data_IF_518084471878
#
_entry.id   IF_518084471878
#
_cell.length_a   1.000
_cell.length_b   1.000
_cell.length_c   1.000
_cell.angle_alpha   90.00
_cell.angle_beta   90.00
_cell.angle_gamma   90.00
#
_symmetry.space_group_name_H-M   'P 1'
#
loop_
_entity.id
_entity.type
_entity.pdbx_description
1 polymer ?
#
# COMPACT_ATOMS: atom_id res chain seq x y z
N UNK A 1 -33.63 16.30 76.68
CA UNK A 1 -32.36 15.77 77.46
C UNK A 1 -32.17 13.96 76.66
N UNK A 2 -31.30 13.54 76.43
CA UNK A 2 -30.74 12.50 75.86
C UNK A 2 -31.65 10.64 74.97
N UNK A 3 -31.52 10.29 74.04
CA UNK A 3 -30.33 9.88 73.62
C UNK A 3 -30.72 9.19 72.55
N UNK A 4 -30.54 9.58 71.07
CA UNK A 4 -29.41 8.42 70.34
C UNK A 4 -29.46 7.55 70.04
N UNK A 5 -29.72 7.00 69.12
CA UNK A 5 -29.46 5.73 68.33
C UNK A 5 -29.65 5.58 66.81
N UNK A 6 -28.62 5.96 65.55
CA UNK A 6 -26.92 5.18 64.81
C UNK A 6 -28.00 4.78 63.25
N UNK A 7 -27.98 5.35 62.78
CA UNK A 7 -26.58 4.97 61.45
C UNK A 7 -26.60 3.36 61.00
N UNK A 8 -26.61 3.41 59.71
CA UNK A 8 -26.19 2.20 58.82
C UNK A 8 -25.39 3.22 57.18
N UNK A 9 -24.68 3.32 56.94
CA UNK A 9 -24.34 3.96 55.95
C UNK A 9 -23.49 2.87 55.18
N UNK A 10 -23.75 2.58 54.50
CA UNK A 10 -23.17 1.54 53.18
C UNK A 10 -23.12 1.82 52.17
N UNK A 11 -21.48 2.86 52.13
CA UNK A 11 -20.97 3.13 50.79
C UNK A 11 -20.49 2.09 50.20
N UNK A 12 -20.70 2.07 48.52
CA UNK A 12 -20.59 1.35 47.44
C UNK A 12 -19.08 1.78 47.30
N UNK A 13 -17.88 0.84 46.80
CA UNK A 13 -16.77 1.66 46.50
C UNK A 13 -17.24 1.04 44.73
N UNK A 14 -17.44 1.92 43.73
CA UNK A 14 -17.63 1.58 42.38
C UNK A 14 -15.69 2.39 41.77
N UNK A 15 -15.01 1.11 41.90
CA UNK A 15 -13.58 1.16 40.81
C UNK A 15 -14.12 2.01 39.52
N UNK A 16 -13.80 3.04 39.96
CA UNK A 16 -13.08 3.61 38.62
C UNK A 16 -11.99 2.79 37.43
N UNK A 17 -12.33 2.01 36.28
CA UNK A 17 -11.67 1.54 35.90
C UNK A 17 -11.24 2.76 34.73
N UNK A 18 -10.54 3.02 35.07
CA UNK A 18 -10.12 3.61 33.88
C UNK A 18 -9.07 3.20 32.77
N UNK A 19 -10.15 3.62 31.33
CA UNK A 19 -9.48 2.94 30.12
C UNK A 19 -8.18 3.58 30.22
N UNK A 20 -7.15 2.71 30.22
CA UNK A 20 -5.80 2.62 29.55
C UNK A 20 -5.67 2.43 28.56
N UNK A 21 -4.45 3.50 27.68
CA UNK A 21 -4.47 4.08 26.40
C UNK A 21 -5.17 4.43 25.68
N UNK A 22 -5.45 5.54 25.70
CA UNK A 22 -5.32 6.59 24.59
C UNK A 22 -4.59 6.35 23.93
N UNK A 23 -4.15 5.69 22.60
CA UNK A 23 -3.58 5.95 21.39
C UNK A 23 -3.59 7.03 20.98
N UNK A 24 -2.84 8.23 21.43
CA UNK A 24 -2.57 9.34 20.89
C UNK A 24 -2.62 9.45 19.48
N UNK A 25 -3.80 10.12 18.71
CA UNK A 25 -4.27 9.59 17.40
C UNK A 25 -3.61 10.51 16.56
N UNK A 26 -2.22 10.92 16.74
CA UNK A 26 -1.56 12.27 16.43
C UNK A 26 -0.56 12.11 15.11
N UNK A 27 -0.66 11.17 14.61
CA UNK A 27 0.57 10.71 13.77
C UNK A 27 -0.19 10.26 12.39
N UNK A 28 1.49 10.67 11.50
CA UNK A 28 1.31 10.97 9.89
C UNK A 28 1.55 9.48 9.75
N UNK A 29 1.42 8.71 8.87
CA UNK A 29 2.16 7.15 8.81
C UNK A 29 1.48 7.22 6.86
N UNK A 30 3.09 6.33 6.45
CA UNK A 30 3.19 6.28 5.05
C UNK A 30 3.43 4.52 5.56
N UNK A 31 3.14 3.84 4.25
CA UNK A 31 3.87 2.73 4.03
C UNK A 31 4.83 3.17 2.69
N UNK A 32 5.61 2.45 2.28
CA UNK A 32 6.64 3.04 1.84
C UNK A 32 6.10 1.78 0.46
N UNK A 33 6.44 2.56 -0.83
CA UNK A 33 6.37 1.06 -1.72
C UNK A 33 8.14 0.83 -1.77
N UNK A 34 7.93 -0.69 -2.38
CA UNK A 34 9.00 -1.52 -2.57
C UNK A 34 9.13 -1.14 -3.42
N UNK A 35 10.66 -0.95 -4.56
CA UNK A 35 11.28 -0.90 -6.09
C UNK A 35 11.88 -2.07 -6.17
N UNK A 36 11.60 -3.41 -5.41
CA UNK A 36 11.69 -4.77 -6.30
C UNK A 36 13.20 -5.15 -5.99
N UNK A 37 13.73 -4.69 -5.44
CA UNK A 37 15.51 -4.77 -4.93
C UNK A 37 15.35 -5.96 -4.15
N UNK A 38 14.66 -6.10 -3.15
CA UNK A 38 14.14 -6.90 -1.86
C UNK A 38 12.36 -7.21 -2.15
N UNK A 39 11.88 -8.45 -2.48
CA UNK A 39 10.72 -8.28 -2.84
C UNK A 39 9.53 -8.56 -1.68
N UNK A 40 10.37 -9.21 -0.74
CA UNK A 40 9.49 -9.94 0.36
C UNK A 40 9.82 -8.72 1.69
N UNK A 41 10.41 -7.69 1.88
CA UNK A 41 10.93 -6.37 2.59
C UNK A 41 9.67 -5.69 2.36
N UNK A 42 9.21 -4.87 3.87
CA UNK A 42 8.37 -3.68 3.60
C UNK A 42 8.90 -2.58 4.44
N UNK A 43 8.06 -1.02 4.19
CA UNK A 43 9.21 -0.35 5.02
C UNK A 43 7.65 0.69 5.18
N UNK A 44 8.19 1.51 6.85
CA UNK A 44 7.09 2.36 6.95
C UNK A 44 7.85 3.47 7.80
N UNK A 45 7.17 4.60 6.88
CA UNK A 45 7.63 5.64 8.13
C UNK A 45 6.37 6.82 8.67
N UNK A 46 6.84 7.00 9.65
CA UNK A 46 5.77 7.68 10.56
C UNK A 46 6.43 8.85 11.46
N UNK A 47 5.54 9.64 11.70
CA UNK A 47 6.14 11.25 12.29
C UNK A 47 5.16 11.05 13.37
N UNK A 48 5.15 11.38 14.61
CA UNK A 48 4.61 12.01 15.78
C UNK A 48 4.85 12.86 15.78
N UNK A 49 3.70 13.71 16.86
CA UNK A 49 3.87 15.14 17.14
C UNK A 49 3.04 15.49 18.45
N UNK A 50 3.88 16.02 19.57
CA UNK A 50 3.23 15.83 20.79
C UNK A 50 4.30 17.18 21.48
N UNK A 51 3.03 18.44 22.18
CA UNK A 51 3.63 19.28 22.73
C UNK A 51 4.62 20.15 22.07
N UNK A 52 5.07 20.34 20.57
CA UNK A 52 6.04 20.84 20.05
C UNK A 52 7.27 19.44 20.11
N UNK A 53 7.22 18.40 20.39
CA UNK A 53 8.14 17.01 20.25
C UNK A 53 7.89 16.39 19.18
N UNK A 54 8.89 16.11 18.09
CA UNK A 54 8.80 15.43 17.04
C UNK A 54 9.79 14.21 16.79
N UNK A 55 9.00 13.53 16.57
CA UNK A 55 9.40 11.72 16.12
C UNK A 55 9.25 11.37 14.68
N UNK A 56 10.45 11.36 14.34
CA UNK A 56 10.08 10.32 12.94
C UNK A 56 10.90 9.45 13.17
N UNK A 57 10.12 8.02 12.57
CA UNK A 57 10.39 6.83 12.62
C UNK A 57 10.56 6.28 11.45
N UNK A 58 11.34 5.38 10.38
CA UNK A 58 11.20 4.47 9.98
C UNK A 58 11.48 2.87 10.31
N UNK A 59 10.79 2.06 10.05
CA UNK A 59 10.61 0.59 10.71
C UNK A 59 11.08 -0.04 9.32
N UNK A 60 12.11 -0.98 8.59
CA UNK A 60 11.75 -2.13 8.46
C UNK A 60 11.81 -3.28 8.50
N UNK A 61 10.74 -4.62 7.83
CA UNK A 61 11.00 -5.49 7.82
C UNK A 61 11.66 -6.30 7.15
N UNK A 62 11.46 -7.98 7.12
CA UNK A 62 11.79 -8.72 5.90
C UNK A 62 13.28 -8.36 5.39
N UNK A 63 13.73 -7.37 5.29
CA UNK A 63 14.37 -6.42 4.66
C UNK A 63 16.16 -7.93 5.05
N UNK A 64 17.47 -7.77 3.72
CA UNK A 64 18.31 -8.47 4.24
C UNK A 64 19.29 -7.80 5.21
N UNK A 65 19.67 -8.28 6.20
CA UNK A 65 20.63 -7.82 7.03
C UNK A 65 21.47 -7.09 6.87
N UNK A 66 22.03 -5.76 7.08
CA UNK A 66 23.04 -4.86 6.91
C UNK A 66 22.45 -3.55 7.52
N UNK A 67 23.69 -2.42 6.70
CA UNK A 67 23.23 -1.23 7.42
C UNK A 67 22.44 -0.34 6.21
N UNK A 68 22.08 0.75 6.37
CA UNK A 68 20.77 1.18 5.87
C UNK A 68 20.84 2.50 5.93
N UNK A 69 19.98 3.81 5.35
CA UNK A 69 19.88 5.36 5.50
C UNK A 69 18.91 5.41 4.78
N UNK A 70 18.60 6.49 5.47
CA UNK A 70 17.30 7.02 5.57
C UNK A 70 17.15 8.44 4.98
N UNK A 71 16.85 9.23 3.71
CA UNK A 71 16.81 10.66 3.10
C UNK A 71 15.17 11.27 2.89
N UNK A 72 15.85 12.06 3.33
CA UNK A 72 14.05 13.20 3.06
C UNK A 72 14.31 14.20 2.42
N UNK A 73 13.62 14.40 1.07
CA UNK A 73 14.10 15.14 0.30
C UNK A 73 15.38 14.96 -0.53
N UNK A 74 15.70 14.27 -0.28
CA UNK A 74 17.60 13.82 -1.11
C UNK A 74 18.52 13.83 0.25
N UNK A 75 18.34 14.85 1.72
CA UNK A 75 19.33 14.91 2.23
C UNK A 75 19.10 13.73 3.20
N UNK A 76 20.41 13.01 3.37
CA UNK A 76 20.66 12.02 4.85
C UNK A 76 19.81 11.99 6.11
N UNK A 77 19.05 11.91 6.35
CA UNK A 77 18.41 12.02 8.00
C UNK A 77 19.17 11.33 8.87
N UNK A 78 19.38 9.94 8.47
CA UNK A 78 19.67 9.35 9.76
C UNK A 78 20.23 8.02 8.67
N UNK A 79 21.36 6.76 9.62
CA UNK A 79 21.26 5.40 9.47
C UNK A 79 20.92 4.63 10.97
N UNK A 80 20.53 3.13 10.06
CA UNK A 80 20.24 2.37 10.89
C UNK A 80 20.95 0.87 10.58
N UNK A 81 20.74 -0.49 11.63
CA UNK A 81 20.83 -1.57 10.99
C UNK A 81 20.13 -2.20 10.99
N UNK A 82 19.82 -3.40 10.08
CA UNK A 82 18.68 -4.31 9.88
C UNK A 82 19.79 -6.10 10.52
N UNK A 83 18.82 -6.22 11.51
CA UNK A 83 19.29 -7.11 12.40
C UNK A 83 19.51 -8.71 11.52
N UNK A 84 19.71 -9.88 12.11
CA UNK A 84 19.52 -11.07 11.70
C UNK A 84 17.86 -11.65 11.12
N UNK A 85 17.07 -11.40 11.58
CA UNK A 85 15.87 -11.19 11.49
C UNK A 85 14.86 -10.59 10.82
N UNK A 86 15.79 -9.49 10.12
CA UNK A 86 15.48 -8.94 9.11
C UNK A 86 14.82 -7.57 9.85
N UNK A 87 14.88 -7.48 10.69
CA UNK A 87 13.92 -5.96 11.50
C UNK A 87 15.09 -5.07 11.59
N UNK A 88 14.40 -3.92 11.25
CA UNK A 88 15.43 -2.80 11.93
C UNK A 88 14.49 -1.43 11.84
N UNK A 89 15.38 -0.33 12.33
CA UNK A 89 14.49 0.78 13.05
C UNK A 89 15.12 2.26 12.77
N UNK A 90 15.19 3.05 12.04
CA UNK A 90 16.02 4.30 12.68
C UNK A 90 14.64 4.93 13.37
N UNK A 91 15.39 5.95 14.39
CA UNK A 91 14.33 6.77 15.29
C UNK A 91 14.99 8.33 15.59
N UNK A 92 14.68 9.10 15.21
CA UNK A 92 14.71 10.67 15.51
C UNK A 92 13.80 11.49 16.35
N UNK A 93 14.39 11.84 16.95
CA UNK A 93 13.23 12.53 18.30
C UNK A 93 14.06 14.43 18.40
N UNK A 94 13.07 15.39 18.23
CA UNK A 94 13.51 16.41 18.65
C UNK A 94 12.77 17.26 18.75
N UNK A 95 12.95 18.76 19.29
CA UNK A 95 11.95 19.69 20.15
C UNK A 95 12.69 21.23 19.27
N UNK A 96 12.36 21.40 17.97
CA UNK A 96 11.71 20.60 16.68
C UNK A 96 12.73 19.70 15.92
N UNK A 97 12.23 18.78 15.48
CA UNK A 97 13.23 18.05 14.14
C UNK A 97 14.08 18.72 13.31
N UNK A 98 15.29 18.60 12.88
CA UNK A 98 15.87 19.61 11.93
C UNK A 98 15.87 19.55 11.22
N UNK A 99 14.88 18.48 10.43
CA UNK A 99 13.84 18.36 9.33
C UNK A 99 12.32 18.56 8.85
N UNK A 100 11.72 18.50 8.33
CA UNK A 100 9.97 18.09 7.81
C UNK A 100 9.97 17.11 6.71
N UNK A 101 9.25 15.64 7.33
CA UNK A 101 8.77 15.03 6.07
C UNK A 101 7.84 15.23 5.48
N UNK A 102 7.23 16.62 5.89
CA UNK A 102 5.64 16.48 4.96
C UNK A 102 5.56 17.04 3.89
N UNK A 103 4.56 16.35 2.64
CA UNK A 103 5.14 16.34 1.43
C UNK A 103 6.30 16.45 0.57
N UNK A 104 7.60 15.78 1.60
CA UNK A 104 8.55 15.53 0.57
C UNK A 104 8.85 14.07 0.63
N UNK A 105 9.42 13.78 -0.92
CA UNK A 105 10.05 12.06 -0.95
C UNK A 105 10.29 11.28 0.23
N UNK A 106 10.80 10.08 0.69
CA UNK A 106 11.45 9.64 2.03
C UNK A 106 11.86 8.39 0.95
N UNK A 107 12.87 8.00 1.20
CA UNK A 107 13.65 6.88 0.72
C UNK A 107 14.64 6.17 1.68
N UNK A 108 14.38 4.63 0.94
CA UNK A 108 15.46 4.10 2.41
C UNK A 108 16.19 3.48 1.25
N UNK A 109 17.74 2.99 1.41
CA UNK A 109 18.59 3.03 0.55
C UNK A 109 19.84 2.31 1.67
N UNK A 110 20.81 1.28 0.83
CA UNK A 110 22.15 0.95 1.33
C UNK A 110 23.08 1.60 2.11
N UNK A 111 23.57 2.97 1.12
CA UNK A 111 23.98 3.71 1.53
C UNK A 111 23.95 5.58 0.81
N UNK A 112 24.18 6.32 1.10
CA UNK A 112 24.14 7.24 0.34
C UNK A 112 24.09 7.25 -1.64
N UNK A 113 25.14 6.96 -1.79
CA UNK A 113 25.25 6.63 -3.32
C UNK A 113 23.87 5.46 -4.01
N UNK A 114 23.61 4.68 -2.54
CA UNK A 114 23.35 2.99 -2.55
C UNK A 114 21.93 3.49 -3.60
N UNK A 115 21.48 1.84 -4.02
CA UNK A 115 20.04 1.69 -4.26
C UNK A 115 18.85 1.88 -3.82
N UNK A 116 17.88 2.05 -4.27
CA UNK A 116 16.49 2.47 -3.09
C UNK A 116 15.91 1.26 -3.48
N UNK A 117 15.72 0.67 -1.91
CA UNK A 117 15.35 0.16 -1.29
C UNK A 117 13.36 0.37 -1.42
N UNK A 118 12.96 1.71 -0.58
CA UNK A 118 11.61 1.78 -0.46
C UNK A 118 11.73 3.49 -0.93
N UNK A 119 10.65 3.74 -1.45
CA UNK A 119 10.24 5.45 -1.55
C UNK A 119 8.82 5.23 -1.12
N UNK A 120 8.45 6.48 -1.01
CA UNK A 120 7.38 6.79 -0.85
C UNK A 120 7.14 8.71 -0.45
N UNK A 121 5.78 9.33 -1.05
CA UNK A 121 5.70 11.13 -0.62
C UNK A 121 5.07 10.96 0.95
N UNK A 122 5.73 11.18 1.54
CA UNK A 122 5.15 11.27 3.05
C UNK A 122 4.03 12.50 2.80
N UNK A 123 2.89 11.94 3.60
CA UNK A 123 1.74 13.33 3.58
C UNK A 123 1.93 14.32 3.82
N UNK A 124 1.22 14.80 3.58
CA UNK A 124 1.30 16.56 4.22
C UNK A 124 0.91 16.90 5.57
N UNK A 125 -0.38 16.67 5.77
CA UNK A 125 -1.30 16.37 6.95
C UNK A 125 -1.63 14.81 6.88
N UNK A 126 -2.36 14.86 8.49
CA UNK A 126 -3.14 13.10 8.71
C UNK A 126 -4.03 13.02 7.94
N UNK A 127 -5.10 14.36 7.53
CA UNK A 127 -6.21 13.60 6.19
C UNK A 127 -5.73 13.27 5.21
N UNK A 128 -4.30 13.82 4.61
CA UNK A 128 -3.75 13.50 3.84
C UNK A 128 -3.40 11.65 3.63
N UNK A 129 -2.58 11.35 4.86
CA UNK A 129 -2.62 10.06 5.71
C UNK A 129 -3.39 8.94 5.43
N UNK A 130 -4.51 9.29 5.58
CA UNK A 130 -6.14 8.60 5.65
C UNK A 130 -6.80 9.08 4.41
N UNK A 131 -6.43 9.42 4.05
CA UNK A 131 -7.08 9.31 2.97
C UNK A 131 -7.01 7.79 2.21
N UNK A 132 -8.42 7.77 1.26
CA UNK A 132 -8.20 6.24 1.06
C UNK A 132 -9.65 6.14 0.05
N UNK A 133 -9.04 5.42 -1.42
CA UNK A 133 -9.52 5.71 -2.52
C UNK A 133 -9.74 4.00 -2.97
N UNK A 134 -10.71 4.16 -3.68
CA UNK A 134 -11.55 2.58 -4.51
C UNK A 134 -12.15 2.96 -5.69
N UNK A 135 -10.42 2.82 -6.85
CA UNK A 135 -11.31 2.59 -8.17
C UNK A 135 -11.57 1.19 -8.62
N UNK A 136 -12.81 1.13 -9.24
CA UNK A 136 -13.39 -0.12 -9.80
C UNK A 136 -13.68 0.09 -10.78
N UNK A 137 -13.76 -0.78 -12.15
CA UNK A 137 -14.09 -0.23 -13.24
C UNK A 137 -13.63 -1.55 -14.50
N UNK A 138 -14.73 -1.85 -15.12
CA UNK A 138 -15.16 -3.01 -16.28
C UNK A 138 -14.79 -2.76 -17.68
N UNK A 139 -13.68 -3.67 -17.74
CA UNK A 139 -13.46 -4.06 -19.06
C UNK A 139 -14.71 -3.73 -19.98
N UNK A 140 -14.05 -2.86 -21.11
CA UNK A 140 -14.87 -3.09 -22.59
C UNK A 140 -14.19 -4.31 -23.44
N UNK A 141 -15.14 -5.10 -24.18
CA UNK A 141 -14.82 -5.80 -25.11
C UNK A 141 -14.96 -5.16 -26.54
N UNK A 142 -13.98 -5.61 -27.31
CA UNK A 142 -13.17 -5.79 -28.44
C UNK A 142 -14.03 -6.42 -29.65
N UNK A 143 -14.90 -7.20 -29.15
CA UNK A 143 -15.85 -8.07 -30.05
C UNK A 143 -14.87 -9.60 -30.19
N UNK A 144 -13.39 -9.66 -30.17
CA UNK A 144 -12.85 -10.64 -30.67
C UNK A 144 -13.32 -11.86 -30.12
N UNK A 145 -13.93 -11.82 -28.68
CA UNK A 145 -14.95 -12.70 -27.40
C UNK A 145 -15.82 -11.86 -27.08
N UNK A 146 -17.03 -12.22 -27.06
CA UNK A 146 -18.40 -11.25 -27.25
C UNK A 146 -18.76 -11.12 -25.75
N UNK A 147 -18.70 -12.92 -25.23
CA UNK A 147 -18.65 -13.58 -23.75
C UNK A 147 -17.60 -12.82 -22.72
N UNK A 148 -16.40 -12.45 -23.19
CA UNK A 148 -15.44 -12.22 -22.19
C UNK A 148 -15.69 -10.46 -21.20
N UNK A 149 -15.31 -11.05 -20.17
CA UNK A 149 -15.69 -9.92 -18.96
C UNK A 149 -14.58 -9.60 -18.72
N UNK A 150 -13.69 -8.62 -17.76
CA UNK A 150 -12.97 -8.00 -17.29
C UNK A 150 -13.56 -6.81 -16.16
N UNK A 151 -12.77 -6.38 -15.06
CA UNK A 151 -12.41 -5.93 -14.30
C UNK A 151 -11.04 -5.56 -13.59
N UNK A 152 -10.93 -4.07 -13.22
CA UNK A 152 -10.05 -3.69 -13.08
C UNK A 152 -10.10 -3.20 -11.40
N UNK A 153 -9.73 -3.11 -10.25
CA UNK A 153 -9.83 -2.66 -8.94
C UNK A 153 -8.30 -2.36 -8.37
N UNK A 154 -8.25 -0.85 -8.22
CA UNK A 154 -7.32 -0.39 -7.38
C UNK A 154 -7.86 0.30 -6.10
N UNK A 155 -7.12 -0.01 -5.23
CA UNK A 155 -7.12 0.07 -3.20
C UNK A 155 -6.39 0.99 -3.32
N UNK A 156 -6.50 2.24 -2.73
CA UNK A 156 -5.18 3.13 -1.75
C UNK A 156 -5.88 2.89 -0.43
N UNK A 157 -4.79 2.84 0.76
CA UNK A 157 -4.98 3.30 2.41
C UNK A 157 -3.63 3.28 2.69
N UNK A 158 -3.29 4.75 2.84
CA UNK A 158 -2.20 5.19 4.22
C UNK A 158 -1.20 4.76 3.28
N UNK A 159 -1.03 5.33 1.90
CA UNK A 159 -0.12 5.20 0.87
C UNK A 159 0.16 3.60 0.34
N UNK A 160 -0.31 2.74 1.20
CA UNK A 160 -0.55 1.43 0.36
C UNK A 160 -1.37 1.52 -0.90
N UNK A 161 -1.09 0.45 -1.90
CA UNK A 161 -1.76 0.38 -3.19
C UNK A 161 -1.72 -0.77 -3.40
N UNK A 162 -2.89 -1.38 -3.73
CA UNK A 162 -3.20 -2.92 -3.91
C UNK A 162 -4.27 -2.24 -5.17
N UNK A 163 -3.61 -3.31 -6.55
CA UNK A 163 -3.68 -3.45 -7.42
C UNK A 163 -4.34 -4.95 -8.19
N UNK A 164 -5.88 -5.21 -8.77
CA UNK A 164 -5.79 -6.49 -8.88
C UNK A 164 -6.77 -6.04 -10.47
N UNK A 165 -6.40 -6.94 -11.27
CA UNK A 165 -7.30 -7.06 -12.45
C UNK A 165 -7.60 -8.50 -12.65
N UNK A 166 -9.14 -8.93 -12.97
CA UNK A 166 -9.43 -10.14 -13.02
C UNK A 166 -10.20 -10.22 -14.51
N UNK A 167 -10.35 -11.40 -15.43
CA UNK A 167 -10.79 -11.63 -16.81
C UNK A 167 -11.25 -13.03 -16.50
N UNK A 168 -12.68 -13.00 -17.28
CA UNK A 168 -13.80 -14.27 -17.06
C UNK A 168 -13.84 -14.03 -18.55
N UNK A 169 -14.75 -15.49 -18.89
CA UNK A 169 -15.33 -15.79 -19.98
C UNK A 169 -14.52 -15.83 -21.31
N UNK A 170 -12.99 -15.99 -21.03
CA UNK A 170 -12.13 -15.89 -22.19
C UNK A 170 -12.11 -17.42 -22.33
N UNK A 171 -11.07 -17.74 -23.23
CA UNK A 171 -10.73 -19.50 -23.69
C UNK A 171 -9.69 -19.69 -22.94
N UNK A 172 -9.38 -20.80 -21.87
CA UNK A 172 -8.47 -21.35 -21.58
C UNK A 172 -6.98 -20.96 -22.06
N UNK A 173 -6.06 -20.04 -21.55
CA UNK A 173 -5.01 -19.46 -21.78
C UNK A 173 -4.07 -18.33 -21.15
N UNK A 174 -3.25 -18.14 -21.50
CA UNK A 174 -1.99 -17.37 -20.93
C UNK A 174 -2.07 -15.98 -21.63
N UNK A 175 -2.87 -14.48 -21.14
CA UNK A 175 -2.90 -13.50 -21.32
C UNK A 175 -2.01 -12.57 -20.97
N UNK A 176 -1.77 -11.60 -21.12
CA UNK A 176 -1.07 -10.12 -20.83
C UNK A 176 -2.02 -9.02 -20.60
N UNK A 177 -1.22 -8.62 -19.11
CA UNK A 177 -2.25 -7.22 -18.66
C UNK A 177 -1.15 -6.56 -19.20
N UNK A 178 -1.80 -5.28 -20.17
CA UNK A 178 -0.95 -4.48 -20.45
C UNK A 178 -1.44 -2.43 -20.02
N UNK A 179 -0.37 -1.98 -19.23
CA UNK A 179 -1.09 -0.72 -19.00
C UNK A 179 -0.18 0.02 -19.61
N UNK A 180 -0.49 1.69 -19.89
CA UNK A 180 -0.01 2.56 -20.86
C UNK A 180 0.79 1.70 -21.95
N UNK A 181 0.52 1.05 -23.03
CA UNK A 181 1.06 0.25 -23.66
C UNK A 181 2.46 -0.93 -23.07
N UNK A 182 2.88 -0.89 -21.98
CA UNK A 182 3.66 -1.87 -21.14
C UNK A 182 3.03 -2.74 -20.91
N UNK A 183 3.56 -3.86 -21.32
CA UNK A 183 2.98 -5.23 -20.21
C UNK A 183 3.52 -5.22 -19.55
N UNK A 184 2.70 -5.70 -18.03
CA UNK A 184 2.62 -5.29 -16.39
C UNK A 184 2.63 -6.83 -15.90
N UNK A 185 1.86 -8.16 -16.77
CA UNK A 185 2.33 -9.23 -16.01
C UNK A 185 1.63 -10.30 -17.18
N UNK A 186 1.57 -11.37 -16.55
CA UNK A 186 0.77 -12.24 -17.42
C UNK A 186 -0.74 -13.25 -17.01
N UNK A 187 -1.52 -12.95 -16.82
CA UNK A 187 -3.12 -13.56 -16.79
C UNK A 187 -3.31 -15.34 -17.19
N UNK A 188 -3.14 -16.51 -16.03
CA UNK A 188 -3.71 -17.43 -16.38
C UNK A 188 -4.88 -17.62 -16.38
N UNK A 189 -6.11 -17.97 -17.73
CA UNK A 189 -6.73 -18.49 -17.46
C UNK A 189 -7.08 -20.11 -17.26
N UNK A 190 -7.82 -20.59 -16.33
CA UNK A 190 -7.98 -22.05 -16.02
C UNK A 190 -9.83 -22.07 -15.56
N UNK A 191 -9.96 -23.25 -15.41
CA UNK A 191 -11.21 -23.45 -14.68
C UNK A 191 -11.27 -23.26 -13.40
N UNK A 192 -12.35 -22.64 -12.53
CA UNK A 192 -12.02 -22.79 -11.46
C UNK A 192 -12.16 -23.83 -10.33
N UNK A 193 -11.34 -24.32 -9.53
CA UNK A 193 -11.16 -25.60 -8.79
C UNK A 193 -12.81 -25.92 -8.05
N UNK A 194 -13.48 -24.99 -7.69
CA UNK A 194 -14.64 -24.88 -7.20
C UNK A 194 -16.23 -24.56 -8.02
N UNK A 195 -15.58 -24.41 -9.10
CA UNK A 195 -16.73 -24.04 -10.48
C UNK A 195 -16.41 -24.19 -11.58
N UNK A 196 -16.12 -25.63 -11.93
CA UNK A 196 -15.06 -26.12 -13.45
C UNK A 196 -15.69 -25.66 -14.36
N UNK A 197 -16.90 -25.65 -14.97
CA UNK A 197 -17.62 -24.68 -15.71
C UNK A 197 -17.31 -23.57 -15.87
N UNK A 198 -16.58 -22.43 -15.13
CA UNK A 198 -16.52 -20.81 -14.55
C UNK A 198 -14.97 -20.82 -15.48
N UNK A 199 -14.16 -20.34 -16.35
CA UNK A 199 -13.15 -20.03 -16.70
C UNK A 199 -12.84 -18.65 -16.05
N UNK A 200 -11.83 -18.64 -15.22
CA UNK A 200 -11.38 -17.21 -14.76
C UNK A 200 -9.90 -17.35 -14.87
N UNK A 201 -9.30 -15.93 -14.90
CA UNK A 201 -7.96 -15.50 -14.65
C UNK A 201 -7.88 -14.17 -13.66
N UNK A 202 -6.84 -14.33 -12.33
CA UNK A 202 -6.31 -13.26 -12.00
C UNK A 202 -5.20 -12.72 -11.82
N UNK A 203 -5.17 -11.47 -11.78
CA UNK A 203 -3.76 -10.80 -11.56
C UNK A 203 -3.71 -9.88 -10.18
N UNK A 204 -2.70 -10.15 -9.08
CA UNK A 204 -2.77 -8.88 -7.94
C UNK A 204 -1.99 -8.26 -7.85
N UNK A 205 -1.67 -7.13 -7.59
CA UNK A 205 0.01 -6.43 -6.98
C UNK A 205 -0.19 -5.93 -5.73
N UNK A 206 0.66 -5.53 -4.74
CA UNK A 206 0.83 -5.15 -3.87
C UNK A 206 1.32 -4.09 -3.70
N UNK A 207 2.37 -2.54 -3.23
CA UNK A 207 3.20 -1.68 -3.32
C UNK A 207 4.42 -1.86 -2.03
N UNK A 208 3.97 -2.75 -1.60
CA UNK A 208 4.88 -3.01 -0.52
C UNK A 208 5.95 -4.45 -0.26
N UNK A 209 5.42 -5.99 -1.10
CA UNK A 209 5.92 -6.89 -1.48
C UNK A 209 5.39 -7.58 -2.49
N UNK A 210 5.89 -8.52 -2.99
CA UNK A 210 5.56 -9.84 -3.59
C UNK A 210 5.72 -10.83 -2.93
N UNK A 211 4.46 -12.01 -2.45
CA UNK A 211 4.58 -12.78 -1.89
C UNK A 211 3.25 -13.77 -2.31
N UNK A 212 3.61 -15.33 -2.56
CA UNK A 212 3.16 -15.89 -3.26
C UNK A 212 2.34 -16.01 -4.30
N UNK A 213 0.94 -15.31 -4.82
CA UNK A 213 -0.01 -15.20 -5.49
C UNK A 213 0.26 -13.71 -5.83
N UNK A 214 0.76 -12.91 -5.15
CA UNK A 214 0.82 -11.36 -5.53
C UNK A 214 2.11 -11.09 -5.84
N UNK A 215 2.21 -10.17 -7.09
CA UNK A 215 3.14 -9.28 -7.67
C UNK A 215 3.32 -8.05 -6.75
N UNK A 216 4.41 -7.42 -7.16
CA UNK A 216 4.90 -6.32 -6.24
C UNK A 216 4.30 -4.90 -7.83
N UNK A 217 3.40 -3.65 -7.59
CA UNK A 217 2.64 -2.67 -8.39
C UNK A 217 4.15 -2.11 -7.75
N UNK A 218 5.54 -1.79 -9.46
CA UNK A 218 5.82 -1.25 -9.64
C UNK A 218 5.51 -0.11 -10.60
N UNK A 219 4.20 -0.10 -10.77
CA UNK A 219 3.26 0.60 -11.98
C UNK A 219 2.43 1.75 -11.49
N UNK A 220 2.16 2.87 -11.83
CA UNK A 220 1.00 3.43 -12.32
C UNK A 220 -0.22 3.11 -12.87
N UNK A 221 -1.36 2.55 -12.10
CA UNK A 221 -2.63 2.13 -13.06
C UNK A 221 -3.53 3.19 -13.55
N UNK A 222 -3.26 4.36 -12.69
CA UNK A 222 -4.41 5.55 -12.33
C UNK A 222 -4.01 6.05 -14.07
N UNK A 223 -5.06 6.82 -14.45
CA UNK A 223 -5.03 7.49 -15.60
C UNK A 223 -4.04 7.22 -17.31
N UNK A 224 -4.09 5.87 -17.10
CA UNK A 224 -3.59 4.93 -17.94
C UNK A 224 -4.88 3.99 -19.04
N UNK A 225 -4.36 3.88 -19.75
CA UNK A 225 -5.13 2.41 -20.48
C UNK A 225 -4.51 1.31 -20.13
N UNK A 226 -5.78 0.24 -19.52
CA UNK A 226 -5.73 -0.93 -19.43
C UNK A 226 -6.13 -2.22 -20.92
N UNK A 227 -5.24 -2.87 -20.85
CA UNK A 227 -5.52 -3.82 -22.03
C UNK A 227 -5.42 -5.36 -21.62
N UNK A 228 -6.43 -5.84 -21.97
CA UNK A 228 -5.92 -8.01 -21.78
C UNK A 228 -5.94 -8.45 -22.88
N UNK A 229 -4.64 -8.38 -23.60
CA UNK A 229 -4.61 -9.06 -24.96
C UNK A 229 -3.77 -10.47 -24.72
N UNK A 230 -3.41 -10.92 -25.97
CA UNK A 230 -2.52 -12.30 -26.02
C UNK A 230 -1.92 -11.69 -27.24
N UNK A 231 -0.49 -12.39 -27.46
CA UNK A 231 0.31 -12.61 -28.84
C UNK A 231 0.60 -13.75 -29.07
N UNK A 232 -0.34 -13.86 -30.17
CA UNK A 232 0.31 -15.00 -30.85
C UNK A 232 1.02 -15.36 -32.58
N UNK A 233 1.96 -15.81 -32.96
CA UNK A 233 2.64 -15.82 -34.18
C UNK A 233 2.93 -14.15 -34.56
N UNK A 234 3.38 -13.48 -33.84
CA UNK A 234 3.40 -12.31 -33.86
C UNK A 234 2.48 -10.98 -34.01
N UNK A 235 1.43 -11.53 -33.73
CA UNK A 235 0.41 -10.48 -33.64
C UNK A 235 -0.16 -10.94 -32.12
N UNK A 236 -0.71 -9.42 -32.42
CA UNK A 236 -1.34 -9.09 -30.62
C UNK A 236 -2.88 -8.93 -30.68
N UNK A 237 -3.53 -9.50 -30.03
CA UNK A 237 -4.67 -9.00 -30.04
C UNK A 237 -5.46 -8.93 -28.84
N UNK A 238 -5.56 -7.78 -28.63
CA UNK A 238 -6.93 -7.32 -27.65
C UNK A 238 -8.06 -7.62 -27.21
N UNK A 239 -8.40 -8.17 -26.06
CA UNK A 239 -10.13 -8.59 -25.70
C UNK A 239 -10.58 -7.67 -25.31
N UNK A 240 -9.96 -7.39 -24.14
CA UNK A 240 -10.84 -6.59 -23.21
C UNK A 240 -9.75 -5.31 -23.15
N UNK A 241 -10.16 -3.90 -23.26
CA UNK A 241 -9.69 -2.89 -23.12
C UNK A 241 -10.81 -1.50 -21.80
N UNK A 242 -9.77 -0.96 -21.38
CA UNK A 242 -10.12 0.56 -20.71
C UNK A 242 -9.42 1.56 -20.97
N UNK A 243 -10.14 2.71 -21.92
CA UNK A 243 -9.06 3.81 -22.14
C UNK A 243 -8.16 4.32 -21.25
N UNK A 244 -8.89 4.49 -20.06
CA UNK A 244 -8.28 5.54 -19.19
C UNK A 244 -8.79 5.01 -17.27
N UNK A 245 -7.92 4.63 -17.08
CA UNK A 245 -8.65 4.48 -15.64
C UNK A 245 -8.76 4.91 -14.74
N UNK A 246 -9.66 4.94 -13.95
CA UNK A 246 -9.77 6.15 -13.10
C UNK A 246 -10.63 7.44 -13.00
N UNK A 247 -10.65 7.49 -14.97
CA UNK A 247 -11.53 8.40 -15.35
C UNK A 247 -13.49 8.90 -14.76
N UNK A 248 -13.24 7.33 -14.08
CA UNK A 248 -15.16 7.67 -13.34
C UNK A 248 -15.04 8.37 -12.03
N UNK A 249 -14.00 8.60 -11.49
CA UNK A 249 -13.75 9.07 -9.88
C UNK A 249 -13.13 10.38 -10.22
N UNK A 250 -12.56 11.01 -11.21
CA UNK A 250 -12.34 12.59 -11.59
C UNK A 250 -10.92 12.01 -11.26
N UNK A 251 -10.44 11.33 -11.08
CA UNK A 251 -8.54 11.05 -10.59
C UNK A 251 -8.08 11.56 -11.68
N UNK A 252 -8.36 11.72 -13.01
CA UNK A 252 -7.69 11.64 -14.01
C UNK A 252 -7.89 13.95 -14.61
N UNK A 253 -7.89 14.33 -13.95
CA UNK A 253 -8.25 15.87 -14.12
C UNK A 253 -6.72 16.17 -13.81
N UNK A 254 -5.68 17.44 -14.29
CA UNK A 254 -4.33 18.27 -14.02
C UNK A 254 -4.70 18.59 -12.72
#
# INVERSE_FOLDING_TARGET
MRTSLALAAGLLWALLSTPSARAHDDDIELFLANTGVDLDARSRARLDEDDGRQRFKVDVDDLRAGGYAVFVAGSLVGAFDVDSDGEGRLRLEGEPLPFDPRGKTVEVKSDPAGVVFFRGDFPRSRDSARRKFKVREDFVSTGVDPDAEGRAKLRVKRGRRRFQVKAKDLPPGSYDLVVGGTRVAGIQLAPEDDEPDEIEGRVKFDSRFARGSVRLLTFDPLCQSLAISQTAGGTTTTFLAIEKFGASEDLCSP
#
